data_IF_019014226684
#
_entry.id   IF_019014226684
#
_cell.length_a   1.000
_cell.length_b   1.000
_cell.length_c   1.000
_cell.angle_alpha   90.00
_cell.angle_beta   90.00
_cell.angle_gamma   90.00
#
_symmetry.space_group_name_H-M   'P 1'
#
loop_
_entity.id
_entity.type
_entity.pdbx_description
1 polymer ?
#
# COMPACT_ATOMS: atom_id res chain seq x y z
N UNK A 1 4.73 31.11 -11.55
CA UNK A 1 5.39 29.95 -12.21
C UNK A 1 4.18 28.74 -11.70
N UNK A 2 3.62 28.27 -12.36
CA UNK A 2 3.19 27.32 -12.16
C UNK A 2 3.09 25.82 -11.68
N UNK A 3 3.07 26.31 -9.66
CA UNK A 3 3.59 25.03 -8.99
C UNK A 3 3.24 23.26 -8.88
N UNK A 4 3.69 22.93 -9.29
CA UNK A 4 3.60 20.97 -9.28
C UNK A 4 3.86 20.38 -8.09
N UNK A 5 2.67 19.28 -8.12
CA UNK A 5 2.52 18.50 -6.61
C UNK A 5 2.99 17.48 -7.29
N UNK A 6 3.60 16.74 -5.95
CA UNK A 6 4.44 15.34 -6.11
C UNK A 6 3.84 14.72 -4.82
N UNK A 7 3.71 13.53 -5.12
CA UNK A 7 3.67 12.67 -3.66
C UNK A 7 4.84 12.57 -3.49
N UNK A 8 5.07 12.16 -2.09
CA UNK A 8 6.16 11.56 -1.33
C UNK A 8 5.72 10.51 -0.31
N UNK A 9 6.29 9.87 -0.22
CA UNK A 9 5.82 8.22 0.91
C UNK A 9 6.82 8.19 1.34
N UNK A 10 6.19 7.83 3.12
CA UNK A 10 6.80 7.90 4.11
C UNK A 10 6.28 7.01 5.19
N UNK A 11 6.92 5.73 5.57
CA UNK A 11 6.74 5.19 6.63
C UNK A 11 6.75 5.90 8.57
N UNK A 12 5.83 5.61 8.90
CA UNK A 12 6.43 6.36 10.32
C UNK A 12 7.42 6.36 11.17
N UNK A 13 8.74 5.19 10.64
CA UNK A 13 9.82 5.47 11.16
C UNK A 13 9.99 6.22 9.96
N UNK A 14 10.48 6.25 8.56
CA UNK A 14 11.29 7.27 7.56
C UNK A 14 10.67 9.05 8.12
N UNK A 15 9.20 9.03 8.59
CA UNK A 15 8.84 10.24 8.62
C UNK A 15 9.27 10.96 10.21
N UNK A 16 9.75 10.08 11.32
CA UNK A 16 10.43 10.29 12.59
C UNK A 16 11.98 10.93 12.12
N UNK A 17 12.50 9.74 11.41
CA UNK A 17 14.10 9.82 11.01
C UNK A 17 14.22 11.18 10.26
N UNK A 18 13.57 11.57 9.51
CA UNK A 18 13.24 13.19 8.76
C UNK A 18 13.04 14.03 9.47
N UNK A 19 11.86 14.06 10.17
CA UNK A 19 12.05 15.24 11.57
C UNK A 19 13.22 15.41 12.11
N UNK A 20 13.69 13.93 12.78
CA UNK A 20 14.64 14.00 13.54
C UNK A 20 16.22 14.36 13.15
N UNK A 21 16.49 14.03 11.70
CA UNK A 21 17.43 14.77 11.02
C UNK A 21 17.19 16.56 10.43
N UNK A 22 15.91 16.87 10.77
CA UNK A 22 16.00 18.59 10.82
C UNK A 22 14.91 19.22 9.54
N UNK A 23 14.38 17.89 9.01
CA UNK A 23 13.07 18.28 8.22
C UNK A 23 13.17 18.94 6.94
N UNK A 24 14.58 18.78 6.75
CA UNK A 24 15.54 19.84 5.51
C UNK A 24 15.48 18.95 4.27
N UNK A 25 15.53 17.76 4.06
CA UNK A 25 15.99 16.74 3.21
C UNK A 25 15.10 15.77 2.79
N UNK A 26 14.38 15.49 1.62
CA UNK A 26 13.10 14.37 1.18
C UNK A 26 14.12 13.90 0.08
N UNK A 27 13.95 12.35 0.78
CA UNK A 27 14.74 10.97 -0.73
C UNK A 27 13.96 10.57 -1.04
N UNK A 28 14.65 10.06 -2.05
CA UNK A 28 13.73 8.99 -3.11
C UNK A 28 15.06 7.82 -3.62
N UNK A 29 14.63 6.58 -3.87
CA UNK A 29 15.78 5.32 -4.07
C UNK A 29 16.45 6.15 -5.40
N UNK A 30 17.45 5.68 -5.90
CA UNK A 30 17.96 5.86 -7.11
C UNK A 30 17.65 5.38 -8.09
N UNK A 31 17.12 4.34 -8.35
CA UNK A 31 16.11 4.35 -9.58
C UNK A 31 15.09 5.24 -9.71
N UNK A 32 14.69 6.14 -8.96
CA UNK A 32 14.10 7.18 -9.41
C UNK A 32 14.57 8.59 -9.47
N UNK A 33 15.92 8.54 -9.71
CA UNK A 33 16.68 9.58 -10.09
C UNK A 33 16.03 10.47 -11.63
N UNK A 34 15.87 10.09 -12.19
CA UNK A 34 15.09 10.57 -13.61
C UNK A 34 14.16 11.20 -13.02
N UNK A 35 13.10 10.84 -12.06
CA UNK A 35 11.82 11.88 -11.92
C UNK A 35 12.00 12.88 -10.77
N UNK A 36 12.71 12.37 -9.99
CA UNK A 36 13.41 13.76 -9.23
C UNK A 36 14.32 14.46 -10.13
N UNK A 37 14.24 14.37 -10.97
CA UNK A 37 15.06 15.51 -12.22
C UNK A 37 14.45 16.39 -12.82
N UNK A 38 12.69 15.75 -12.34
CA UNK A 38 11.88 17.09 -13.39
C UNK A 38 10.99 18.10 -12.02
N UNK A 39 11.94 17.68 -10.71
CA UNK A 39 10.67 18.73 -9.77
C UNK A 39 11.91 19.39 -9.47
N UNK A 40 11.02 20.58 -9.81
CA UNK A 40 12.15 22.10 -9.86
C UNK A 40 11.37 22.67 -8.51
N UNK A 41 12.52 23.78 -7.92
CA UNK A 41 12.42 24.62 -6.67
C UNK A 41 11.00 25.12 -6.49
N UNK A 42 10.56 26.00 -5.99
CA UNK A 42 9.14 26.29 -5.84
C UNK A 42 7.95 25.07 -5.87
N UNK A 43 7.83 23.49 -6.45
CA UNK A 43 7.42 22.47 -6.60
C UNK A 43 6.71 22.37 -4.93
N UNK A 44 5.71 21.86 -4.79
CA UNK A 44 5.46 20.79 -3.37
C UNK A 44 5.63 19.54 -3.45
N UNK A 45 6.04 18.70 -2.65
CA UNK A 45 5.66 17.29 -1.90
C UNK A 45 4.57 17.74 -0.76
N UNK A 46 3.47 16.02 -1.09
CA UNK A 46 2.74 15.70 -0.74
C UNK A 46 2.94 14.60 0.32
N UNK A 47 3.33 14.81 1.59
CA UNK A 47 3.68 13.50 2.39
C UNK A 47 2.17 13.04 3.04
N UNK A 48 2.79 11.56 2.64
CA UNK A 48 1.79 10.33 2.70
C UNK A 48 1.99 9.60 3.50
N UNK A 49 1.66 8.98 4.89
CA UNK A 49 1.99 7.49 5.62
C UNK A 49 1.69 6.48 5.00
N UNK A 50 2.46 5.47 4.67
CA UNK A 50 2.05 4.11 3.50
C UNK A 50 1.50 3.28 4.58
N UNK A 51 1.77 3.38 5.84
CA UNK A 51 0.73 2.05 6.80
C UNK A 51 -0.22 2.43 7.14
N UNK A 52 -0.75 3.45 7.88
CA UNK A 52 -1.82 3.83 7.75
C UNK A 52 -2.83 5.14 7.15
N UNK A 53 -2.22 5.00 5.82
CA UNK A 53 -3.10 6.01 4.73
C UNK A 53 -3.28 7.06 4.73
N UNK A 54 -2.82 7.94 5.64
CA UNK A 54 -2.95 9.94 5.96
C UNK A 54 -1.58 10.30 5.46
N UNK A 55 -2.79 11.60 5.05
CA UNK A 55 -1.19 12.66 4.37
C UNK A 55 -1.14 13.41 6.25
N UNK A 56 0.04 13.50 6.12
CA UNK A 56 0.40 13.57 7.06
C UNK A 56 1.38 15.54 6.84
N UNK A 57 1.38 15.90 5.72
CA UNK A 57 2.28 16.91 5.84
C UNK A 57 2.72 17.66 4.26
N UNK A 58 3.01 18.56 4.10
CA UNK A 58 3.50 19.57 2.86
C UNK A 58 5.31 19.80 2.60
N UNK A 59 5.40 19.82 1.94
CA UNK A 59 6.99 20.51 1.87
C UNK A 59 7.12 21.05 0.36
N UNK A 60 7.72 22.40 0.79
CA UNK A 60 8.50 23.35 -0.32
C UNK A 60 9.63 22.84 -1.09
N UNK A 61 9.97 22.31 -1.88
CA UNK A 61 10.86 22.22 -2.49
C UNK A 61 11.84 23.71 -3.00
N UNK A 62 13.37 23.35 -2.37
CA UNK A 62 13.97 24.83 -2.53
C UNK A 62 14.77 24.68 -3.19
N UNK A 63 15.67 23.34 -3.46
CA UNK A 63 16.92 22.97 -4.44
C UNK A 63 16.58 22.56 -5.69
N UNK A 64 17.75 22.37 -6.51
CA UNK A 64 17.67 21.47 -7.47
C UNK A 64 18.29 20.16 -6.57
N UNK A 65 17.74 19.04 -7.18
CA UNK A 65 17.89 17.54 -7.00
C UNK A 65 19.63 17.75 -7.12
N UNK A 66 19.81 16.63 -6.23
CA UNK A 66 21.38 15.79 -6.20
C UNK A 66 21.11 14.74 -5.45
N UNK A 67 22.44 14.12 -5.42
CA UNK A 67 22.87 12.81 -5.21
C UNK A 67 23.63 12.87 -3.89
N UNK A 68 23.12 12.34 -3.07
CA UNK A 68 23.98 12.04 -1.69
C UNK A 68 23.72 11.06 -0.40
N UNK A 69 24.89 10.57 -0.23
CA UNK A 69 24.58 9.15 0.23
C UNK A 69 25.10 9.23 2.20
N UNK A 70 24.42 9.97 2.87
CA UNK A 70 24.19 10.79 4.02
C UNK A 70 23.69 9.78 4.40
N UNK A 71 23.86 8.91 5.86
CA UNK A 71 22.77 7.75 6.40
C UNK A 71 21.91 9.18 7.13
N UNK A 72 20.41 9.21 6.58
CA UNK A 72 19.41 9.92 7.27
C UNK A 72 18.81 8.65 7.91
N UNK A 73 18.87 7.68 6.87
CA UNK A 73 17.21 6.62 6.98
C UNK A 73 18.21 5.23 7.88
N UNK A 74 17.73 4.61 8.28
CA UNK A 74 17.94 3.43 9.13
C UNK A 74 18.17 2.47 7.97
N UNK A 75 16.83 2.04 7.79
CA UNK A 75 16.55 1.03 6.67
C UNK A 75 17.19 0.68 5.33
N UNK A 76 16.94 2.18 4.74
CA UNK A 76 17.63 1.59 3.22
C UNK A 76 18.04 3.39 2.78
N UNK A 77 18.88 3.20 1.62
CA UNK A 77 19.25 4.41 0.92
C UNK A 77 18.17 4.90 0.20
N UNK A 78 18.17 6.53 0.51
CA UNK A 78 17.76 7.45 -0.22
C UNK A 78 18.72 8.28 -1.16
N UNK A 79 19.16 7.92 -2.34
CA UNK A 79 21.09 9.06 -2.23
C UNK A 79 19.96 9.56 -2.97
N UNK A 80 18.67 9.68 -4.22
CA UNK A 80 18.22 10.62 -5.23
C UNK A 80 17.91 11.61 -4.12
N UNK A 81 17.85 12.83 -3.98
CA UNK A 81 17.36 14.19 -2.44
C UNK A 81 16.81 15.44 -3.34
N UNK A 82 16.77 15.97 -2.67
CA UNK A 82 16.09 17.28 -2.88
C UNK A 82 16.08 17.94 -1.03
N UNK A 83 16.66 19.12 -1.11
CA UNK A 83 16.39 20.40 -0.09
C UNK A 83 14.73 20.66 -0.25
N UNK A 84 14.33 20.28 1.24
CA UNK A 84 12.83 20.95 1.32
C UNK A 84 12.83 21.93 2.58
N UNK A 85 11.44 22.46 2.48
CA UNK A 85 10.81 22.94 3.77
C UNK A 85 9.62 22.94 4.02
N UNK A 86 9.52 22.34 5.17
CA UNK A 86 7.95 21.99 5.68
C UNK A 86 7.36 22.96 5.56
N UNK A 87 6.13 22.93 5.17
CA UNK A 87 5.40 24.40 5.06
C UNK A 87 3.61 23.67 6.03
N UNK A 88 3.53 22.62 6.06
CA UNK A 88 2.45 21.96 7.11
C UNK A 88 2.71 21.07 7.72
N UNK A 89 3.41 20.41 8.84
CA UNK A 89 3.44 19.21 9.26
C UNK A 89 2.26 18.76 10.81
N UNK A 90 1.39 18.04 10.09
CA UNK A 90 0.79 17.14 11.26
C UNK A 90 1.32 16.11 12.01
N UNK A 91 0.17 15.75 13.25
CA UNK A 91 0.78 14.67 14.05
C UNK A 91 0.21 13.45 13.27
N UNK A 92 0.83 12.14 13.60
CA UNK A 92 0.14 11.30 13.15
C UNK A 92 -1.27 11.01 12.92
N UNK A 93 -1.69 11.47 14.81
CA UNK A 93 -3.67 11.40 14.88
C UNK A 93 -3.93 12.38 14.22
N UNK A 94 -3.47 13.32 13.79
CA UNK A 94 -4.01 14.69 13.19
C UNK A 94 -4.13 14.59 12.08
N UNK A 95 -3.12 14.09 11.32
CA UNK A 95 -2.77 13.55 9.47
C UNK A 95 -4.37 13.32 9.07
N UNK A 96 -4.40 13.63 7.59
CA UNK A 96 -5.95 13.34 7.03
C UNK A 96 -6.07 12.12 6.65
N UNK A 97 -6.77 11.22 6.89
CA UNK A 97 -7.08 9.46 6.42
C UNK A 97 -7.52 9.51 4.84
N UNK A 98 -7.07 9.12 3.85
CA UNK A 98 -6.94 9.51 2.69
C UNK A 98 -8.63 9.21 1.91
N UNK A 99 -9.55 8.52 2.47
CA UNK A 99 -10.98 8.41 2.38
C UNK A 99 -11.57 9.52 2.77
N UNK A 100 -11.36 10.54 3.79
CA UNK A 100 -11.90 11.62 3.76
C UNK A 100 -11.82 12.46 2.62
N UNK A 101 -11.04 12.30 2.04
CA UNK A 101 -11.02 13.55 0.94
C UNK A 101 -11.39 12.92 -0.65
N UNK A 102 -12.13 11.27 -0.10
CA UNK A 102 -12.57 10.51 -1.56
C UNK A 102 -13.34 11.35 -2.97
N UNK A 103 -14.30 11.92 -2.29
CA UNK A 103 -15.24 12.78 -3.21
C UNK A 103 -14.44 13.95 -4.01
N UNK A 104 -13.23 14.55 -3.46
CA UNK A 104 -12.53 15.61 -4.20
C UNK A 104 -11.61 15.06 -4.96
N UNK A 105 -10.97 13.55 -5.09
CA UNK A 105 -10.01 13.41 -5.25
C UNK A 105 -10.02 12.13 -6.98
N UNK A 106 -9.31 12.70 -7.60
CA UNK A 106 -9.57 12.17 -8.88
C UNK A 106 -9.17 10.63 -9.28
N UNK A 107 -8.61 10.69 -8.42
CA UNK A 107 -8.13 8.90 -8.39
C UNK A 107 -9.32 7.86 -7.57
N UNK A 108 -9.92 8.72 -6.85
CA UNK A 108 -11.34 7.75 -6.44
C UNK A 108 -12.41 7.70 -7.33
N UNK A 109 -12.34 8.18 -8.59
CA UNK A 109 -13.95 8.91 -9.29
C UNK A 109 -13.25 7.06 -10.33
N UNK A 110 -14.88 7.32 -10.43
CA UNK A 110 -14.88 5.79 -12.04
C UNK A 110 -14.00 4.91 -11.98
N UNK A 111 -13.78 4.04 -10.52
CA UNK A 111 -13.35 2.75 -10.03
C UNK A 111 -12.95 1.70 -10.48
N UNK A 112 -12.79 0.93 -11.24
CA UNK A 112 -12.90 -0.49 -11.38
C UNK A 112 -13.44 -1.59 -10.37
N UNK A 113 -12.67 -1.33 -9.32
CA UNK A 113 -12.75 -1.95 -7.99
C UNK A 113 -12.92 -0.96 -6.92
N UNK A 114 -12.90 -1.58 -5.69
CA UNK A 114 -12.84 -0.48 -4.62
C UNK A 114 -11.58 -0.37 -3.95
N UNK A 115 -10.22 -1.60 -4.43
CA UNK A 115 -8.60 -1.06 -4.42
C UNK A 115 -8.33 -0.34 -5.39
N UNK A 116 -8.77 -0.09 -6.55
CA UNK A 116 -8.07 0.20 -7.37
C UNK A 116 -6.94 1.90 -7.32
N UNK A 117 -7.78 2.81 -6.19
CA UNK A 117 -7.17 4.16 -5.92
C UNK A 117 -6.08 3.92 -5.16
N UNK A 118 -5.22 2.34 -4.88
CA UNK A 118 -4.22 2.27 -4.00
C UNK A 118 -2.76 2.62 -5.18
N UNK A 119 -3.53 2.30 -6.89
CA UNK A 119 -2.51 2.45 -7.70
C UNK A 119 -1.59 3.89 -7.67
N UNK A 120 -2.83 4.95 -7.09
CA UNK A 120 -2.02 6.22 -7.84
C UNK A 120 -0.28 6.31 -5.88
N UNK A 121 -0.61 5.42 -4.90
CA UNK A 121 0.25 4.98 -3.87
C UNK A 121 1.54 4.15 -4.38
N UNK A 122 1.23 3.75 -5.36
CA UNK A 122 2.84 2.84 -6.17
C UNK A 122 4.04 3.17 -6.57
N UNK A 123 4.19 4.69 -6.62
CA UNK A 123 5.20 5.36 -6.32
C UNK A 123 5.75 6.25 -6.09
N UNK A 124 6.63 6.54 -5.51
CA UNK A 124 7.61 7.64 -4.94
C UNK A 124 8.73 8.35 -5.84
N UNK A 125 8.68 8.97 -6.19
CA UNK A 125 7.91 10.38 -6.44
C UNK A 125 6.95 10.38 -7.36
N UNK A 126 5.80 10.49 -7.58
CA UNK A 126 4.56 10.34 -9.04
C UNK A 126 3.76 12.25 -8.50
N UNK A 127 4.11 12.90 -10.29
CA UNK A 127 3.48 13.74 -10.46
C UNK A 127 2.03 13.73 -9.59
N UNK A 128 1.07 14.83 -9.35
CA UNK A 128 -0.21 14.49 -9.41
C UNK A 128 -0.90 15.49 -9.70
N UNK A 129 -2.19 15.74 -10.55
CA UNK A 129 -3.08 16.77 -11.42
C UNK A 129 -2.82 18.18 -9.97
N UNK A 130 -3.16 19.66 -10.65
CA UNK A 130 -3.30 20.35 -9.85
C UNK A 130 -4.82 20.65 -8.80
N UNK A 131 -5.77 20.03 -9.34
CA UNK A 131 -6.62 20.06 -8.82
C UNK A 131 -6.85 18.87 -7.36
N UNK A 132 -5.76 17.94 -7.62
CA UNK A 132 -6.00 16.82 -6.39
C UNK A 132 -5.23 17.60 -5.58
N UNK A 133 -3.59 17.95 -6.24
CA UNK A 133 -2.78 18.78 -4.74
C UNK A 133 -3.30 20.00 -4.50
N UNK A 134 -4.36 20.95 -4.76
CA UNK A 134 -4.52 22.02 -4.00
C UNK A 134 -6.12 21.24 -3.30
N UNK A 135 -6.74 20.18 -3.70
CA UNK A 135 -7.84 19.67 -2.89
C UNK A 135 -6.92 19.46 -1.70
N UNK A 136 -5.60 18.73 -1.69
CA UNK A 136 -5.09 18.08 -0.23
C UNK A 136 -4.30 18.87 0.58
N UNK A 137 -3.73 20.23 0.08
CA UNK A 137 -3.09 21.26 0.38
C UNK A 137 -4.20 21.98 1.12
N UNK A 138 -5.43 22.13 0.54
CA UNK A 138 -6.43 22.81 1.35
C UNK A 138 -6.96 21.89 2.93
N UNK A 139 -6.64 20.65 2.22
CA UNK A 139 -7.48 20.04 3.74
C UNK A 139 -5.96 20.12 4.29
N UNK A 140 -4.68 19.47 4.32
CA UNK A 140 -3.78 19.38 5.15
C UNK A 140 -3.48 20.91 6.21
N UNK A 141 -4.09 21.97 5.16
CA UNK A 141 -3.95 23.33 5.71
C UNK A 141 -5.53 23.27 7.17
N UNK A 142 -6.28 23.13 6.59
CA UNK A 142 -7.66 23.12 7.60
C UNK A 142 -7.73 21.85 8.55
N UNK A 143 -6.95 20.81 8.31
CA UNK A 143 -6.43 20.30 9.82
C UNK A 143 -5.46 20.51 10.69
N UNK A 144 -4.21 21.90 9.98
CA UNK A 144 -3.56 22.25 10.86
C UNK A 144 -3.81 23.65 11.79
N UNK A 145 -4.72 24.13 11.31
CA UNK A 145 -6.00 25.11 12.05
C UNK A 145 -6.75 24.32 13.25
N UNK A 146 -7.67 23.38 12.52
CA UNK A 146 -8.86 22.74 13.20
C UNK A 146 -8.26 21.40 13.58
N UNK A 147 -7.14 20.77 14.26
CA UNK A 147 -7.12 19.29 14.26
C UNK A 147 -7.77 18.60 14.86
N UNK A 148 -8.29 17.59 13.85
CA UNK A 148 -8.86 16.27 14.61
C UNK A 148 -8.62 15.14 14.87
N UNK A 149 -8.40 15.04 16.40
CA UNK A 149 -7.63 13.76 16.74
C UNK A 149 -8.37 12.51 16.13
N UNK A 150 -7.41 11.38 15.74
CA UNK A 150 -7.98 10.35 14.79
C UNK A 150 -6.72 9.23 15.41
N UNK A 151 -7.05 8.50 16.84
CA UNK A 151 -6.34 7.52 17.01
C UNK A 151 -5.94 6.65 15.72
N UNK A 152 -4.44 6.38 15.85
CA UNK A 152 -3.50 5.57 14.88
C UNK A 152 -3.37 3.89 15.61
N UNK A 153 -3.08 3.08 15.24
CA UNK A 153 -2.83 2.00 15.44
C UNK A 153 -1.08 1.68 15.40
N UNK A 154 -0.46 1.88 16.95
CA UNK A 154 0.99 1.76 16.96
C UNK A 154 1.51 0.59 16.18
N UNK A 155 1.05 -0.14 15.57
CA UNK A 155 1.69 -1.39 15.17
C UNK A 155 1.96 -1.05 13.61
N UNK A 156 0.57 -0.40 12.89
CA UNK A 156 0.67 -0.01 11.69
C UNK A 156 1.65 1.04 11.41
N UNK A 157 1.89 2.18 12.51
CA UNK A 157 2.40 2.99 11.70
C UNK A 157 4.08 2.77 12.00
N UNK A 158 4.42 1.88 13.07
CA UNK A 158 6.11 1.40 13.18
C UNK A 158 6.10 0.28 12.51
N UNK A 159 5.48 -0.06 11.45
CA UNK A 159 5.40 -1.11 10.59
C UNK A 159 6.57 -0.85 9.69
N UNK A 160 7.65 -1.13 9.60
CA UNK A 160 8.84 -1.61 8.84
C UNK A 160 8.35 -2.57 7.21
N UNK A 161 8.31 -2.21 5.99
CA UNK A 161 8.39 -3.06 4.86
C UNK A 161 9.72 -3.04 4.58
N UNK A 162 10.08 -4.69 4.22
CA UNK A 162 11.14 -5.46 4.38
C UNK A 162 11.58 -5.14 2.85
N UNK A 163 12.25 -4.18 2.40
CA UNK A 163 12.81 -4.10 1.17
C UNK A 163 13.55 -5.90 0.41
N UNK A 164 13.40 -6.04 -0.41
CA UNK A 164 13.76 -7.93 -1.02
C UNK A 164 14.86 -7.03 -1.82
N UNK A 165 16.53 -7.43 -1.90
CA UNK A 165 17.22 -7.39 -3.03
C UNK A 165 16.80 -8.30 -3.80
N UNK A 166 16.04 -7.53 -4.75
CA UNK A 166 15.94 -8.77 -6.17
C UNK A 166 17.03 -8.44 -7.22
N UNK A 167 17.21 -9.20 -8.15
CA UNK A 167 18.30 -8.91 -8.92
C UNK A 167 17.83 -7.74 -10.11
N UNK A 168 16.40 -7.72 -10.03
CA UNK A 168 15.76 -6.89 -11.21
C UNK A 168 15.93 -5.30 -10.45
N UNK A 169 16.24 -5.63 -9.00
CA UNK A 169 15.86 -3.78 -8.01
C UNK A 169 15.31 -3.98 -6.97
N UNK A 170 15.48 -3.04 -6.09
CA UNK A 170 14.38 -3.36 -4.71
C UNK A 170 12.89 -3.09 -5.19
N UNK A 171 12.15 -4.09 -4.86
CA UNK A 171 10.89 -3.95 -4.68
C UNK A 171 10.47 -4.35 -3.58
N UNK A 172 9.32 -3.02 -2.77
CA UNK A 172 8.83 -3.20 -1.86
C UNK A 172 7.56 -3.69 -2.31
N UNK A 173 7.48 -4.53 -1.71
CA UNK A 173 6.12 -5.74 -1.71
C UNK A 173 5.40 -4.33 -0.62
N UNK A 174 4.12 -4.28 -0.90
CA UNK A 174 3.08 -3.63 -0.11
C UNK A 174 2.71 -4.94 0.28
N UNK A 175 2.71 -5.35 1.81
CA UNK A 175 2.33 -6.49 2.44
C UNK A 175 0.38 -6.58 2.14
N UNK A 176 0.41 -7.55 1.59
CA UNK A 176 -0.96 -7.99 0.97
C UNK A 176 -1.32 -8.09 2.76
N UNK A 177 -2.13 -7.32 3.04
CA UNK A 177 -2.89 -7.44 4.61
C UNK A 177 -2.61 -8.19 5.61
N UNK A 178 -1.99 -7.67 6.39
CA UNK A 178 -1.64 -8.35 7.73
C UNK A 178 -2.66 -7.84 8.46
N UNK A 179 -4.03 -8.54 8.59
CA UNK A 179 -5.26 -8.38 9.32
C UNK A 179 -5.72 -7.16 9.43
N UNK A 180 -6.58 -6.73 8.69
CA UNK A 180 -7.51 -5.48 9.08
C UNK A 180 -8.56 -5.84 9.90
N UNK A 181 -8.26 -5.71 11.28
CA UNK A 181 -9.23 -5.78 12.34
C UNK A 181 -9.38 -3.86 12.43
N UNK A 182 -9.49 -3.48 11.52
CA UNK A 182 -10.20 -2.01 11.33
C UNK A 182 -11.82 -2.45 10.52
N UNK A 183 -12.76 -2.30 11.29
CA UNK A 183 -14.07 -2.22 11.28
C UNK A 183 -14.79 -2.96 9.74
N UNK A 184 -14.37 -4.22 9.35
CA UNK A 184 -14.96 -4.73 8.22
C UNK A 184 -16.15 -4.81 8.34
N UNK A 185 -17.01 -4.47 7.26
CA UNK A 185 -18.40 -4.93 7.28
C UNK A 185 -18.55 -5.92 7.68
N UNK A 186 -19.60 -6.44 8.17
CA UNK A 186 -19.92 -8.00 8.70
C UNK A 186 -19.92 -8.71 6.97
N UNK A 187 -20.63 -7.36 6.28
CA UNK A 187 -21.03 -7.97 4.68
C UNK A 187 -20.02 -8.46 4.16
N UNK A 188 -19.02 -8.05 3.71
CA UNK A 188 -18.32 -8.43 3.39
C UNK A 188 -17.21 -9.15 3.09
N UNK A 189 -16.94 -9.50 4.31
CA UNK A 189 -16.40 -11.10 4.80
C UNK A 189 -17.15 -12.18 4.20
N UNK A 190 -18.63 -12.04 4.74
CA UNK A 190 -19.91 -13.03 4.21
C UNK A 190 -19.72 -13.18 2.79
N UNK A 191 -19.61 -12.08 2.36
CA UNK A 191 -19.30 -12.30 0.30
C UNK A 191 -18.36 -13.12 0.01
N UNK A 192 -17.13 -12.66 0.63
CA UNK A 192 -15.83 -13.52 -0.04
C UNK A 192 -15.67 -15.00 0.44
N UNK A 193 -16.18 -15.03 2.00
CA UNK A 193 -16.61 -16.63 2.14
C UNK A 193 -17.44 -17.26 1.20
N UNK A 194 -18.18 -16.45 0.76
CA UNK A 194 -19.59 -17.58 -0.14
C UNK A 194 -19.11 -17.67 -1.32
N UNK A 195 -17.96 -16.55 -2.28
CA UNK A 195 -17.77 -16.66 -3.39
C UNK A 195 -16.49 -17.90 -3.32
N UNK A 196 -15.50 -17.67 -2.23
CA UNK A 196 -14.91 -18.76 -2.06
C UNK A 196 -15.72 -20.03 -2.08
N UNK A 197 -16.66 -20.17 -1.14
CA UNK A 197 -17.30 -21.14 -1.11
C UNK A 197 -18.26 -22.10 -2.78
N UNK A 198 -18.50 -21.13 -2.83
CA UNK A 198 -19.28 -21.42 -4.51
C UNK A 198 -17.80 -21.97 -5.38
N UNK A 199 -17.12 -21.32 -5.71
CA UNK A 199 -16.08 -21.71 -6.78
C UNK A 199 -15.43 -22.59 -5.85
N UNK A 200 -15.45 -23.34 -5.21
CA UNK A 200 -14.60 -24.56 -4.37
C UNK A 200 -15.73 -25.71 -4.82
N UNK A 201 -16.85 -25.36 -4.36
CA UNK A 201 -17.99 -26.44 -4.93
C UNK A 201 -18.25 -26.85 -6.52
N UNK A 202 -18.16 -25.69 -7.33
CA UNK A 202 -18.27 -25.83 -8.59
C UNK A 202 -16.38 -26.49 -9.25
N UNK A 203 -15.48 -26.05 -8.92
CA UNK A 203 -14.37 -27.44 -9.12
C UNK A 203 -14.67 -28.12 -8.78
N UNK A 204 -15.25 -28.86 -7.63
CA UNK A 204 -15.33 -30.15 -6.94
C UNK A 204 -16.37 -31.04 -7.86
N UNK A 205 -17.34 -30.24 -8.32
CA UNK A 205 -18.37 -30.63 -9.25
C UNK A 205 -18.33 -30.75 -10.60
N UNK A 206 -16.91 -30.42 -10.72
CA UNK A 206 -16.61 -29.91 -12.37
C UNK A 206 -15.14 -31.13 -12.08
N UNK A 207 -15.17 -31.81 -11.22
CA UNK A 207 -14.26 -32.85 -10.99
C UNK A 207 -12.54 -32.56 -11.12
N UNK A 208 -12.71 -31.46 -10.37
CA UNK A 208 -11.09 -30.70 -9.95
C UNK A 208 -11.25 -30.98 -8.88
N UNK A 209 -9.42 -31.39 -8.63
CA UNK A 209 -9.16 -31.18 -7.47
C UNK A 209 -8.72 -29.18 -7.07
N UNK A 210 -9.60 -29.25 -6.02
CA UNK A 210 -9.44 -27.60 -5.46
C UNK A 210 -8.94 -27.09 -4.04
N UNK A 211 -8.01 -26.02 -4.14
CA UNK A 211 -7.29 -25.69 -2.73
C UNK A 211 -8.24 -24.34 -2.92
N UNK A 212 -7.95 -24.03 -1.45
CA UNK A 212 -8.13 -22.80 -0.68
C UNK A 212 -7.12 -22.17 0.22
N UNK A 213 -7.07 -20.76 -0.56
CA UNK A 213 -5.81 -20.23 0.77
C UNK A 213 -5.71 -20.87 2.12
N UNK A 214 -4.31 -21.25 2.52
CA UNK A 214 -4.02 -22.10 4.05
C UNK A 214 -4.43 -20.46 5.17
N UNK A 215 -4.61 -19.50 4.77
CA UNK A 215 -5.28 -18.92 6.08
C UNK A 215 -6.94 -19.19 6.24
N UNK A 216 -7.55 -19.49 5.33
CA UNK A 216 -9.13 -19.82 5.28
C UNK A 216 -9.71 -21.00 5.15
N UNK A 217 -8.62 -22.04 5.40
CA UNK A 217 -9.27 -23.43 5.57
C UNK A 217 -10.22 -23.80 6.66
N UNK A 218 -9.96 -23.36 7.45
CA UNK A 218 -11.29 -23.52 8.90
C UNK A 218 -12.49 -22.46 8.19
N UNK A 219 -12.66 -21.41 7.56
CA UNK A 219 -13.60 -20.92 7.38
C UNK A 219 -14.90 -22.03 6.78
N UNK A 220 -16.34 -21.05 7.68
CA UNK A 220 -17.40 -21.79 7.14
C UNK A 220 -18.73 -21.01 6.59
N UNK A 221 -19.32 -21.52 5.88
CA UNK A 221 -20.59 -20.60 4.68
C UNK A 221 -21.83 -21.59 5.05
N UNK A 222 -22.45 -21.17 6.14
CA UNK A 222 -23.96 -21.59 6.14
C UNK A 222 -23.89 -22.86 6.40
N UNK A 223 -22.99 -23.30 7.81
CA UNK A 223 -22.95 -24.47 8.57
C UNK A 223 -21.83 -25.60 7.69
N UNK A 224 -21.45 -24.89 6.56
CA UNK A 224 -20.66 -26.18 5.88
C UNK A 224 -18.63 -25.42 5.59
N UNK A 225 -18.40 -26.51 6.40
CA UNK A 225 -16.73 -25.89 6.61
C UNK A 225 -16.46 -26.13 5.19
N UNK A 226 -15.05 -25.61 4.72
CA UNK A 226 -14.67 -25.88 3.14
C UNK A 226 -13.57 -27.43 3.37
N UNK A 227 -13.36 -27.74 4.39
CA UNK A 227 -12.47 -28.94 4.82
C UNK A 227 -13.98 -30.01 4.43
N UNK A 228 -15.13 -30.03 4.49
CA UNK A 228 -15.48 -31.05 4.20
C UNK A 228 -15.94 -31.36 2.54
N UNK A 229 -15.55 -30.07 1.86
CA UNK A 229 -15.63 -30.20 0.61
C UNK A 229 -14.61 -31.74 -0.38
N UNK A 230 -15.41 -32.20 -0.93
CA UNK A 230 -14.65 -33.31 -1.47
C UNK A 230 -13.68 -32.76 -2.77
N UNK A 231 -12.22 -33.81 -2.88
CA UNK A 231 -11.35 -33.08 -3.74
C UNK A 231 -10.47 -31.95 -2.98
N UNK A 232 -10.82 -31.44 -1.76
CA UNK A 232 -9.89 -30.30 -1.24
C UNK A 232 -8.31 -31.06 -1.10
N UNK A 233 -7.42 -30.33 -1.76
CA UNK A 233 -5.91 -30.95 -1.89
C UNK A 233 -5.80 -30.22 -0.40
N UNK A 234 -4.53 -30.94 0.31
CA UNK A 234 -4.45 -30.64 1.89
C UNK A 234 -3.12 -30.21 1.56
N UNK A 235 -2.26 -30.60 0.62
CA UNK A 235 -1.04 -30.01 0.22
C UNK A 235 -0.85 -29.70 -1.43
N UNK A 236 -0.03 -28.41 -1.85
CA UNK A 236 0.23 -27.93 -3.19
C UNK A 236 1.54 -28.92 -3.60
N UNK A 237 1.42 -28.89 -5.29
CA UNK A 237 2.44 -29.68 -5.78
C UNK A 237 3.64 -28.71 -5.51
N UNK A 238 4.84 -29.33 -5.06
CA UNK A 238 6.24 -28.33 -4.95
C UNK A 238 6.95 -28.40 -5.83
N UNK A 239 6.27 -27.64 -6.77
CA UNK A 239 6.96 -27.11 -8.69
C UNK A 239 7.97 -26.26 -8.24
N UNK A 240 7.48 -25.23 -7.55
CA UNK A 240 8.38 -23.70 -7.39
C UNK A 240 9.58 -23.98 -6.13
N UNK A 241 10.27 -22.92 -6.42
CA UNK A 241 11.02 -22.30 -5.20
C UNK A 241 10.13 -22.06 -3.98
N UNK A 242 10.39 -21.93 -2.75
CA UNK A 242 9.90 -22.45 -1.24
C UNK A 242 9.23 -21.22 -1.12
N UNK A 243 9.58 -19.57 -1.82
CA UNK A 243 8.78 -18.31 -1.54
C UNK A 243 7.55 -18.34 -2.68
N UNK A 244 7.91 -19.14 -4.05
CA UNK A 244 7.00 -18.85 -4.44
C UNK A 244 5.73 -19.91 -4.53
N UNK A 245 6.35 -20.75 -3.17
CA UNK A 245 5.16 -22.06 -3.02
C UNK A 245 4.22 -21.45 -1.73
N UNK A 246 5.25 -20.70 -1.06
CA UNK A 246 4.44 -19.75 0.28
C UNK A 246 3.43 -18.39 -0.60
N UNK A 247 3.93 -18.34 -1.56
CA UNK A 247 3.07 -17.25 -2.05
C UNK A 247 1.28 -17.88 -3.17
N UNK A 248 2.06 -19.13 -3.42
CA UNK A 248 0.17 -19.81 -4.04
C UNK A 248 -0.42 -20.11 -3.46
N UNK A 249 -0.08 -20.84 -1.99
CA UNK A 249 -0.56 -21.32 -1.04
C UNK A 249 -1.67 -20.47 -0.61
N UNK A 250 -1.42 -18.80 -0.69
CA UNK A 250 -2.22 -17.90 -0.18
C UNK A 250 -3.32 -17.03 -1.42
N UNK A 251 -3.57 -18.06 -2.18
CA UNK A 251 -4.43 -17.68 -3.38
C UNK A 251 -5.54 -18.14 -2.73
N UNK A 252 -6.85 -17.23 -3.17
CA UNK A 252 -8.00 -17.48 -2.30
C UNK A 252 -8.39 -18.95 -2.78
N UNK A 253 -8.88 -19.10 -3.62
CA UNK A 253 -9.09 -20.68 -4.74
C UNK A 253 -8.18 -21.12 -5.52
N UNK A 254 -7.87 -22.22 -5.85
CA UNK A 254 -7.05 -23.33 -7.03
C UNK A 254 -8.10 -23.99 -7.30
N UNK A 255 -7.48 -24.48 -8.70
CA UNK A 255 -8.31 -25.48 -9.41
C UNK A 255 -6.94 -26.21 -9.95
N UNK A 256 -7.28 -27.70 -10.21
CA UNK A 256 -6.30 -28.51 -10.01
C UNK A 256 -6.48 -29.55 -10.76
N UNK A 257 -5.60 -30.13 -11.73
CA UNK A 257 -6.14 -31.41 -12.71
C UNK A 257 -4.84 -32.03 -12.18
N UNK A 258 -4.66 -33.14 -11.62
CA UNK A 258 -3.53 -33.66 -10.95
C UNK A 258 -2.62 -32.89 -10.84
N UNK A 259 -1.45 -32.65 -10.78
CA UNK A 259 0.13 -31.51 -10.26
C UNK A 259 -0.37 -30.24 -11.48
N UNK A 260 -1.23 -29.83 -12.24
CA UNK A 260 -1.52 -29.10 -13.28
C UNK A 260 -2.53 -28.27 -12.65
N UNK A 261 -2.34 -26.28 -12.48
CA UNK A 261 -2.72 -25.58 -12.24
C UNK A 261 -4.04 -25.61 -13.14
N UNK A 262 -5.08 -25.00 -13.17
CA UNK A 262 -6.31 -24.97 -14.00
C UNK A 262 -6.34 -23.33 -14.29
N UNK A 263 -6.98 -22.57 -13.33
CA UNK A 263 -7.73 -21.89 -12.72
C UNK A 263 -7.25 -21.17 -11.05
N UNK A 264 -6.58 -20.24 -11.50
CA UNK A 264 -6.71 -19.16 -9.79
C UNK A 264 -7.50 -18.14 -9.79
N UNK A 265 -7.88 -17.65 -8.99
CA UNK A 265 -9.24 -16.98 -8.21
C UNK A 265 -8.78 -16.24 -7.26
N UNK A 266 -9.04 -14.65 -7.40
CA UNK A 266 -8.71 -13.50 -5.90
C UNK A 266 -9.42 -12.62 -6.31
#
# INVERSE_FOLDING_TARGET
MKQNYWLDLFTGATWNEFLESGGNTSGFRESRWSTVQKIKKGDFLICYLTGVSRFIGILEVISEPFQDNSLIWKDEDFPARLKVKPIITLKPNTAIPVHTLRDKLSFFQNLKSPHAWTGAFRSSPAKWSKDDGDAIFSAVKDASENPVDRPVDPRKLNYRPKGFKSKIGTVSIPSTDSEDKGVVDKKSYSDHTEIQYLLLKLGSDMGFDVWVARNDRNRDFKGRNFTNLSKLRNELPNQFDEITNKTIELIDVLWLKGNTFIAAFE
#
